data_IF_773676830917
#
_entry.id   IF_773676830917
#
_cell.length_a   1.000
_cell.length_b   1.000
_cell.length_c   1.000
_cell.angle_alpha   90.00
_cell.angle_beta   90.00
_cell.angle_gamma   90.00
#
_symmetry.space_group_name_H-M   'P 1'
#
loop_
_entity.id
_entity.type
_entity.pdbx_description
1 polymer ?
#
# COMPACT_ATOMS: atom_id res chain seq x y z
N UNK A 1 -22.41 3.44 -10.97
CA UNK A 1 -23.20 2.93 -9.87
C UNK A 1 -23.58 1.44 -10.14
N UNK A 2 -24.07 1.50 -11.44
CA UNK A 2 -24.99 0.04 -11.85
C UNK A 2 -24.20 -1.24 -12.11
N UNK A 3 -23.45 -1.33 -12.09
CA UNK A 3 -21.72 -2.89 -12.45
C UNK A 3 -22.00 -3.76 -11.02
N UNK A 4 -22.33 -2.99 -10.15
CA UNK A 4 -21.62 -3.65 -8.71
C UNK A 4 -22.71 -4.48 -8.44
N UNK A 5 -24.01 -4.29 -8.76
CA UNK A 5 -24.96 -5.47 -8.41
C UNK A 5 -25.61 -6.76 -9.57
N UNK A 6 -24.86 -6.50 -10.62
CA UNK A 6 -24.26 -7.67 -11.59
C UNK A 6 -23.59 -8.73 -10.98
N UNK A 7 -22.55 -7.99 -10.48
CA UNK A 7 -21.08 -8.86 -9.86
C UNK A 7 -21.52 -9.36 -8.64
N UNK A 8 -22.48 -8.98 -7.92
CA UNK A 8 -22.79 -9.51 -6.56
C UNK A 8 -23.91 -10.44 -6.89
N UNK A 9 -24.29 -10.40 -7.76
CA UNK A 9 -25.41 -11.87 -7.91
C UNK A 9 -25.17 -12.57 -8.96
N UNK A 10 -24.04 -12.64 -10.08
CA UNK A 10 -22.96 -13.28 -10.31
C UNK A 10 -22.29 -13.85 -9.70
N UNK A 11 -21.72 -13.26 -7.95
CA UNK A 11 -20.66 -14.23 -7.27
C UNK A 11 -21.74 -15.12 -6.40
N UNK A 12 -23.17 -14.73 -5.85
CA UNK A 12 -23.73 -15.44 -5.22
C UNK A 12 -24.02 -17.16 -5.78
N UNK A 13 -24.23 -16.90 -7.23
CA UNK A 13 -24.40 -18.22 -7.87
C UNK A 13 -23.30 -18.95 -8.18
N UNK A 14 -22.18 -18.68 -8.53
CA UNK A 14 -20.97 -19.26 -8.68
C UNK A 14 -20.37 -20.17 -7.19
N UNK A 15 -20.12 -18.99 -5.95
CA UNK A 15 -20.02 -18.70 -4.81
C UNK A 15 -20.43 -20.36 -4.21
N UNK A 16 -21.42 -21.01 -4.31
CA UNK A 16 -22.30 -21.62 -3.62
C UNK A 16 -21.67 -23.14 -4.46
N UNK A 17 -21.02 -22.97 -5.74
CA UNK A 17 -20.58 -24.32 -6.55
C UNK A 17 -19.41 -24.70 -6.16
N UNK A 18 -18.32 -23.78 -5.38
CA UNK A 18 -17.08 -24.07 -5.85
C UNK A 18 -16.51 -24.35 -3.73
N UNK A 19 -17.82 -24.31 -2.91
CA UNK A 19 -17.46 -24.56 -2.02
C UNK A 19 -17.27 -26.12 -1.51
N UNK A 20 -17.99 -26.88 -2.60
CA UNK A 20 -18.11 -28.83 -1.81
C UNK A 20 -16.77 -29.44 -2.48
N UNK A 21 -16.26 -28.98 -3.38
CA UNK A 21 -14.95 -30.09 -3.91
C UNK A 21 -13.43 -29.69 -3.71
N UNK A 22 -12.60 -30.02 -2.35
CA UNK A 22 -11.41 -29.45 -2.18
C UNK A 22 -11.04 -28.58 -0.96
N UNK A 23 -10.83 -29.14 0.16
CA UNK A 23 -10.40 -28.40 1.21
C UNK A 23 -8.88 -27.87 1.26
N UNK A 24 -8.25 -26.69 0.16
CA UNK A 24 -7.62 -26.41 0.33
C UNK A 24 -7.27 -24.99 -0.77
N UNK A 25 -7.47 -24.20 0.36
CA UNK A 25 -7.45 -22.36 0.05
C UNK A 25 -8.45 -21.96 -0.42
N UNK A 26 -9.47 -21.14 -0.25
CA UNK A 26 -10.68 -20.44 -1.56
C UNK A 26 -9.68 -19.90 -2.73
N UNK A 27 -9.76 -20.53 -3.53
CA UNK A 27 -9.23 -20.06 -5.06
C UNK A 27 -10.95 -19.19 -5.51
N UNK A 28 -9.74 -17.21 -5.61
CA UNK A 28 -10.81 -16.49 -6.29
C UNK A 28 -10.56 -16.38 -7.37
N UNK A 29 -11.59 -16.75 -8.33
CA UNK A 29 -12.09 -16.88 -9.57
C UNK A 29 -12.10 -15.37 -10.32
N UNK A 30 -11.08 -15.33 -10.99
CA UNK A 30 -11.05 -13.67 -11.63
C UNK A 30 -11.70 -14.08 -12.65
N UNK A 31 -12.62 -12.68 -13.24
CA UNK A 31 -13.47 -13.10 -14.87
C UNK A 31 -12.91 -11.38 -15.18
N UNK A 32 -13.00 -10.97 -15.62
CA UNK A 32 -12.65 -9.59 -16.59
C UNK A 32 -13.62 -9.29 -17.20
N UNK A 33 -13.95 -8.39 -17.24
CA UNK A 33 -15.01 -7.36 -18.16
C UNK A 33 -14.06 -6.89 -19.67
N UNK A 34 -14.24 -6.95 -20.43
CA UNK A 34 -13.92 -6.48 -22.06
C UNK A 34 -13.21 -5.15 -21.57
N UNK A 35 -13.65 -3.98 -21.09
CA UNK A 35 -13.19 -2.71 -20.56
C UNK A 35 -12.28 -3.08 -19.98
N UNK A 36 -12.00 -3.92 -19.05
CA UNK A 36 -11.01 -4.18 -17.81
C UNK A 36 -9.67 -4.58 -18.56
N UNK A 37 -10.35 -5.90 -19.75
CA UNK A 37 -8.62 -6.30 -20.68
C UNK A 37 -7.86 -5.27 -21.24
N UNK A 38 -9.02 -4.15 -21.74
CA UNK A 38 -8.28 -3.31 -22.75
C UNK A 38 -8.03 -2.26 -21.52
N UNK A 39 -7.84 -1.96 -20.28
CA UNK A 39 -7.44 -1.00 -19.60
C UNK A 39 -6.08 -1.42 -18.82
N UNK A 40 -6.19 -3.01 -18.49
CA UNK A 40 -5.07 -3.51 -18.06
C UNK A 40 -4.20 -3.92 -19.69
N UNK A 41 -4.62 -4.01 -20.43
CA UNK A 41 -3.61 -4.09 -21.73
C UNK A 41 -2.71 -2.51 -21.98
N UNK A 42 -3.52 -1.67 -21.92
CA UNK A 42 -3.11 -0.20 -21.88
C UNK A 42 -2.05 0.13 -20.98
N UNK A 43 -2.22 -0.57 -19.59
CA UNK A 43 -1.21 -0.11 -18.62
C UNK A 43 -0.31 -1.07 -19.05
N UNK A 44 -0.28 -1.87 -19.49
CA UNK A 44 0.82 -2.59 -19.77
C UNK A 44 1.87 -1.92 -20.96
N UNK A 45 1.45 -1.44 -21.95
CA UNK A 45 1.46 -1.05 -23.12
C UNK A 45 2.08 0.61 -22.73
N UNK A 46 1.59 1.15 -21.96
CA UNK A 46 1.70 2.81 -21.86
C UNK A 46 2.98 2.90 -20.65
N UNK A 47 3.22 1.62 -20.19
CA UNK A 47 4.64 1.25 -18.90
C UNK A 47 4.08 2.09 -17.37
N UNK A 48 4.88 2.21 -16.76
CA UNK A 48 4.62 2.91 -15.29
C UNK A 48 5.33 2.08 -14.09
N UNK A 49 4.35 2.07 -12.91
CA UNK A 49 5.30 1.15 -12.42
C UNK A 49 5.49 -0.01 -12.15
N UNK A 50 6.56 -0.85 -12.26
CA UNK A 50 6.90 -1.80 -12.62
C UNK A 50 5.72 -3.30 -11.59
N UNK A 51 5.79 -2.73 -10.38
CA UNK A 51 4.61 -3.95 -9.41
C UNK A 51 3.07 -3.91 -10.07
N UNK A 52 2.69 -2.85 -10.65
CA UNK A 52 1.61 -2.22 -10.99
C UNK A 52 1.28 -3.28 -12.84
N UNK A 53 2.37 -3.28 -13.31
CA UNK A 53 2.53 -3.88 -14.59
C UNK A 53 2.26 -5.53 -14.41
N UNK A 54 2.97 -5.80 -13.64
CA UNK A 54 3.19 -7.08 -13.19
C UNK A 54 2.03 -7.77 -12.80
N UNK A 55 1.04 -7.14 -11.68
CA UNK A 55 -0.14 -7.19 -11.30
C UNK A 55 -1.05 -7.39 -12.72
N UNK A 56 -0.89 -6.34 -13.32
CA UNK A 56 -1.95 -5.87 -14.64
C UNK A 56 -1.71 -7.70 -14.94
N UNK A 57 -0.73 -7.87 -15.73
CA UNK A 57 -0.33 -9.27 -16.58
C UNK A 57 -0.56 -10.31 -15.60
N UNK A 58 -0.13 -10.17 -14.45
CA UNK A 58 -1.11 -11.79 -13.61
C UNK A 58 -2.22 -11.48 -13.99
N UNK A 59 -3.38 -10.33 -13.63
CA UNK A 59 -4.67 -10.62 -13.70
C UNK A 59 -5.41 -10.82 -15.51
N UNK A 60 -4.40 -10.50 -16.14
CA UNK A 60 -4.61 -10.98 -17.44
C UNK A 60 -4.77 -12.11 -17.91
N UNK A 61 -3.70 -13.49 -17.00
CA UNK A 61 -3.49 -14.51 -17.14
C UNK A 61 -4.13 -15.65 -16.01
N UNK A 62 -5.07 -15.08 -14.81
CA UNK A 62 -5.82 -15.54 -13.93
C UNK A 62 -6.97 -15.56 -14.67
N UNK A 63 -7.41 -14.80 -15.27
CA UNK A 63 -9.36 -14.14 -16.21
C UNK A 63 -9.33 -15.82 -17.05
N UNK A 64 -10.21 -16.69 -16.47
CA UNK A 64 -11.00 -17.89 -16.49
C UNK A 64 -11.64 -17.69 -17.78
N UNK A 65 -11.73 -16.53 -18.98
CA UNK A 65 -12.20 -17.15 -20.26
C UNK A 65 -11.32 -18.27 -20.65
N UNK A 66 -11.98 -18.95 -22.02
CA UNK A 66 -11.37 -20.03 -22.98
C UNK A 66 -10.15 -19.85 -23.07
N UNK A 67 -10.13 -19.08 -23.61
CA UNK A 67 -8.32 -18.79 -23.59
C UNK A 67 -6.85 -18.77 -23.06
N UNK A 68 -7.48 -18.38 -21.36
CA UNK A 68 -6.76 -18.58 -20.53
C UNK A 68 -6.48 -19.88 -19.78
N UNK A 69 -7.34 -20.69 -20.20
CA UNK A 69 -8.05 -22.24 -19.66
C UNK A 69 -6.45 -22.57 -19.18
N UNK A 70 -5.21 -22.52 -19.43
CA UNK A 70 -3.86 -23.02 -20.03
C UNK A 70 -2.59 -22.78 -18.82
N UNK A 71 -3.11 -21.40 -17.55
CA UNK A 71 -2.62 -20.44 -17.37
C UNK A 71 -2.89 -20.99 -15.29
N UNK A 72 -1.94 -22.33 -14.88
CA UNK A 72 -1.76 -22.26 -13.65
C UNK A 72 -1.19 -21.49 -13.08
N UNK A 73 -1.28 -21.43 -11.43
CA UNK A 73 -0.58 -20.50 -10.54
C UNK A 73 1.25 -21.01 -11.03
N UNK A 74 1.41 -21.70 -11.27
CA UNK A 74 2.71 -22.53 -11.09
C UNK A 74 3.47 -21.62 -12.53
N UNK A 75 2.97 -22.11 -13.96
CA UNK A 75 3.15 -21.49 -15.29
C UNK A 75 3.12 -19.75 -14.68
N UNK A 76 2.63 -18.99 -13.99
CA UNK A 76 2.57 -17.39 -13.72
C UNK A 76 3.84 -17.18 -12.39
N UNK A 77 3.83 -18.16 -11.66
CA UNK A 77 5.09 -17.73 -10.90
C UNK A 77 6.47 -18.31 -12.14
N UNK A 78 6.38 -18.63 -12.47
CA UNK A 78 6.98 -19.18 -13.51
C UNK A 78 7.55 -18.01 -14.72
N UNK A 79 6.68 -17.32 -15.02
CA UNK A 79 6.54 -16.48 -16.21
C UNK A 79 6.80 -14.69 -15.56
N UNK A 80 6.31 -14.98 -14.29
CA UNK A 80 6.31 -13.47 -13.99
C UNK A 80 6.86 -13.52 -12.16
N UNK A 81 7.94 -14.52 -12.01
CA UNK A 81 8.16 -14.05 -10.76
C UNK A 81 7.31 -14.09 -9.57
N UNK A 82 6.01 -14.08 -9.76
CA UNK A 82 5.58 -14.17 -8.44
C UNK A 82 5.33 -15.17 -7.85
N UNK A 83 5.16 -15.13 -5.64
CA UNK A 83 4.78 -16.35 -5.18
C UNK A 83 3.35 -16.64 -5.40
N UNK A 84 2.81 -17.88 -4.96
CA UNK A 84 1.47 -18.12 -5.05
C UNK A 84 0.38 -17.83 -4.38
N UNK A 85 1.13 -17.20 -3.18
CA UNK A 85 0.45 -16.17 -1.76
C UNK A 85 0.44 -14.50 -2.98
N UNK A 86 1.00 -14.28 -3.85
CA UNK A 86 1.38 -12.90 -4.46
C UNK A 86 0.17 -12.96 -5.43
N UNK A 87 0.12 -14.16 -5.93
CA UNK A 87 -1.15 -14.47 -7.07
C UNK A 87 -2.55 -14.77 -6.52
N UNK A 88 -2.47 -15.27 -5.54
CA UNK A 88 -3.78 -15.15 -4.65
C UNK A 88 -4.46 -14.38 -3.69
N UNK A 89 -3.37 -13.42 -3.31
CA UNK A 89 -3.42 -11.81 -2.72
C UNK A 89 -3.94 -10.95 -3.90
N UNK A 90 -3.68 -11.20 -5.35
CA UNK A 90 -3.61 -9.88 -6.55
C UNK A 90 -5.69 -10.62 -6.65
N UNK A 91 -5.56 -12.09 -6.82
CA UNK A 91 -7.12 -12.05 -7.37
C UNK A 91 -7.85 -12.04 -5.94
N UNK A 92 -7.44 -12.41 -4.68
CA UNK A 92 -8.23 -11.54 -4.10
C UNK A 92 -8.61 -10.15 -3.43
N UNK A 93 -7.82 -9.66 -4.00
CA UNK A 93 -8.15 -8.15 -3.92
C UNK A 93 -8.83 -7.32 -4.94
N UNK A 94 -8.72 -8.25 -6.21
CA UNK A 94 -9.80 -7.94 -7.49
C UNK A 94 -11.21 -8.12 -7.13
N UNK A 95 -11.32 -9.44 -6.78
CA UNK A 95 -12.69 -9.69 -6.35
C UNK A 95 -13.59 -9.21 -5.18
N UNK A 96 -12.67 -8.88 -4.03
CA UNK A 96 -13.44 -8.01 -2.98
C UNK A 96 -13.11 -6.84 -2.97
N UNK A 97 -12.31 -5.55 -3.94
CA UNK A 97 -12.17 -4.45 -3.99
C UNK A 97 -11.60 -3.91 -5.06
N UNK A 98 -12.01 -4.71 -6.26
CA UNK A 98 -11.76 -4.32 -7.37
C UNK A 98 -10.48 -3.98 -8.38
N UNK A 99 -10.72 -3.66 -9.46
CA UNK A 99 -9.27 -3.74 -10.01
C UNK A 99 -8.29 -2.53 -9.64
N UNK A 100 -8.61 -1.43 -9.27
CA UNK A 100 -7.67 -0.68 -9.02
C UNK A 100 -6.93 -0.84 -7.63
N UNK A 101 -7.70 -1.58 -6.84
CA UNK A 101 -7.06 -1.94 -5.29
C UNK A 101 -6.31 -3.30 -5.79
N UNK A 102 -6.21 -3.86 -6.32
CA UNK A 102 -5.27 -4.89 -7.19
C UNK A 102 -4.46 -4.45 -7.64
N UNK A 103 -4.33 -3.61 -8.17
CA UNK A 103 -2.93 -2.68 -9.19
C UNK A 103 -2.66 -1.84 -8.20
N UNK A 104 -2.87 -1.62 -7.12
CA UNK A 104 -2.12 -0.61 -5.97
C UNK A 104 -1.61 -1.62 -5.09
N UNK A 105 -0.38 -0.94 -4.63
CA UNK A 105 -0.05 -1.45 -3.00
C UNK A 105 -1.12 -0.87 -1.96
N UNK A 106 -1.39 -1.86 -1.12
CA UNK A 106 -1.91 -1.82 0.30
C UNK A 106 -1.08 -0.62 1.01
N UNK A 107 -1.92 0.38 1.50
CA UNK A 107 -1.36 1.42 2.63
C UNK A 107 -0.88 0.39 3.61
N UNK A 108 0.53 1.00 4.46
CA UNK A 108 0.86 0.69 5.77
C UNK A 108 0.29 1.11 6.33
N UNK A 109 -0.94 0.99 7.04
CA UNK A 109 -1.82 1.60 8.33
C UNK A 109 -0.85 1.45 9.52
N UNK A 110 -0.54 0.84 9.92
CA UNK A 110 0.29 0.07 11.05
C UNK A 110 2.09 0.50 11.34
N UNK A 111 2.36 1.32 10.35
CA UNK A 111 3.93 2.03 10.42
C UNK A 111 3.64 2.90 11.56
N UNK A 112 4.43 2.12 12.59
CA UNK A 112 5.15 2.94 13.49
C UNK A 112 5.68 3.95 13.32
N UNK A 113 5.22 5.13 13.53
CA UNK A 113 6.11 6.43 13.01
C UNK A 113 7.17 6.67 14.96
N UNK A 114 8.14 6.48 14.65
CA UNK A 114 9.06 7.20 15.82
C UNK A 114 8.75 8.65 16.10
N UNK A 115 8.25 9.52 15.21
CA UNK A 115 7.92 10.96 15.46
C UNK A 115 6.36 10.75 15.72
N UNK A 116 5.82 10.59 16.68
CA UNK A 116 4.21 11.39 16.79
C UNK A 116 3.56 13.00 16.48
N UNK A 117 2.64 13.10 16.39
CA UNK A 117 2.00 14.59 16.38
C UNK A 117 2.54 15.31 17.73
N UNK A 118 2.59 14.12 19.25
CA UNK A 118 3.07 14.79 20.14
C UNK A 118 4.37 15.32 20.24
N UNK A 119 5.58 14.32 19.92
CA UNK A 119 6.78 14.49 19.18
C UNK A 119 6.95 15.97 18.59
N UNK A 120 6.10 16.24 17.57
CA UNK A 120 6.74 16.85 16.47
C UNK A 120 6.10 18.55 17.38
N UNK A 121 5.01 18.43 18.44
CA UNK A 121 4.62 20.21 19.29
C UNK A 121 6.00 20.20 19.70
N UNK A 122 6.08 18.91 20.76
CA UNK A 122 7.15 19.10 21.98
C UNK A 122 8.62 19.76 21.04
N UNK A 123 8.94 19.64 19.74
CA UNK A 123 10.17 19.78 19.00
C UNK A 123 9.76 21.27 18.86
N UNK A 124 8.39 21.92 18.01
CA UNK A 124 8.18 23.24 18.35
C UNK A 124 8.46 24.11 19.92
N UNK A 125 7.88 23.19 20.78
CA UNK A 125 7.55 24.39 22.02
C UNK A 125 8.87 24.24 22.55
N UNK A 126 10.27 23.44 22.25
CA UNK A 126 11.47 23.41 22.88
C UNK A 126 12.30 24.52 21.99
N UNK A 127 11.92 24.56 20.53
CA UNK A 127 12.83 25.80 19.53
C UNK A 127 12.24 27.11 19.89
N UNK A 128 10.73 27.07 20.34
CA UNK A 128 10.39 28.23 20.95
C UNK A 128 10.55 29.18 22.25
N UNK A 129 11.04 28.25 23.13
CA UNK A 129 11.63 28.49 24.24
C UNK A 129 13.02 29.76 24.51
N UNK A 130 13.55 29.75 25.83
CA UNK A 130 14.72 30.35 25.71
C UNK A 130 15.76 29.25 25.74
N UNK A 131 16.88 29.14 24.96
CA UNK A 131 17.75 28.57 24.85
C UNK A 131 18.92 28.39 26.09
N UNK A 132 19.08 27.36 26.38
CA UNK A 132 20.33 26.90 27.20
C UNK A 132 21.54 27.97 27.94
N UNK A 133 21.62 27.83 28.84
CA UNK A 133 22.86 29.11 29.51
C UNK A 133 23.87 28.63 28.74
N UNK A 134 24.53 29.80 28.26
CA UNK A 134 25.82 29.93 27.21
C UNK A 134 25.04 30.08 25.70
N UNK A 135 24.52 29.64 25.20
CA UNK A 135 23.56 29.73 23.93
C UNK A 135 22.53 30.69 23.31
N UNK A 136 23.17 31.16 22.00
CA UNK A 136 22.48 32.24 21.27
C UNK A 136 21.13 31.69 21.24
N UNK A 137 20.92 30.57 20.30
CA UNK A 137 19.73 29.70 19.70
C UNK A 137 19.97 28.23 20.05
N UNK A 138 18.67 27.61 20.00
CA UNK A 138 18.67 26.22 19.97
C UNK A 138 19.31 25.61 18.59
N UNK A 139 20.01 24.61 19.03
CA UNK A 139 20.60 23.69 17.51
C UNK A 139 19.82 22.62 17.35
N UNK A 140 19.80 22.23 16.47
CA UNK A 140 18.99 20.54 16.15
C UNK A 140 19.40 19.30 17.27
N UNK A 141 20.41 19.35 17.70
CA UNK A 141 21.30 18.34 17.95
C UNK A 141 20.61 19.24 19.70
N UNK A 142 20.59 20.02 20.45
CA UNK A 142 20.33 20.74 21.56
C UNK A 142 19.04 20.20 21.81
N UNK A 143 18.10 20.17 20.85
CA UNK A 143 16.57 20.22 21.06
C UNK A 143 16.39 18.48 21.01
N UNK A 144 17.17 17.74 19.96
CA UNK A 144 17.29 16.29 20.38
C UNK A 144 17.86 15.62 21.42
N UNK A 145 18.94 16.54 22.56
CA UNK A 145 19.41 15.53 23.72
C UNK A 145 18.29 16.21 24.60
N UNK A 146 17.59 17.16 24.50
CA UNK A 146 16.36 17.91 25.74
C UNK A 146 15.38 17.12 25.39
N UNK A 147 15.13 16.43 23.99
CA UNK A 147 13.53 15.40 23.66
C UNK A 147 14.10 14.29 25.02
N UNK A 148 15.01 13.86 24.81
CA UNK A 148 15.49 12.53 25.91
C UNK A 148 15.76 12.86 27.27
N UNK A 149 16.31 14.39 26.98
CA UNK A 149 16.51 14.53 28.93
C UNK A 149 15.14 14.87 29.35
N UNK A 150 14.27 14.94 28.86
CA UNK A 150 12.29 15.25 29.29
C UNK A 150 11.76 13.79 28.70
N UNK A 151 12.34 12.12 29.16
CA UNK A 151 11.92 11.54 28.45
C UNK A 151 10.57 11.16 27.72
N UNK A 152 10.82 12.35 26.30
CA UNK A 152 9.92 12.42 25.38
C UNK A 152 9.73 11.09 24.58
N UNK A 153 11.04 11.05 24.26
CA UNK A 153 11.55 9.86 23.27
C UNK A 153 12.48 9.17 24.08
N UNK A 154 12.92 7.70 23.53
CA UNK A 154 14.14 6.94 24.30
C UNK A 154 15.29 7.79 23.38
N UNK A 155 14.97 7.75 22.01
CA UNK A 155 16.00 8.27 20.85
C UNK A 155 15.74 8.63 19.83
N UNK A 156 16.32 10.17 19.11
CA UNK A 156 16.59 10.60 18.45
C UNK A 156 17.37 11.19 17.62
N UNK A 157 17.14 11.49 16.22
CA UNK A 157 18.75 12.21 15.72
C UNK A 157 18.19 13.75 15.29
N UNK A 158 19.02 14.48 14.95
CA UNK A 158 19.31 16.06 14.84
C UNK A 158 18.76 16.18 13.61
N UNK A 159 19.20 15.09 12.24
CA UNK A 159 18.15 14.69 11.19
C UNK A 159 17.01 14.77 11.37
N UNK A 160 16.06 13.65 11.94
CA UNK A 160 14.61 14.11 12.67
C UNK A 160 14.02 15.11 12.62
N UNK A 161 14.78 15.70 13.51
CA UNK A 161 14.50 17.24 14.78
C UNK A 161 14.05 17.79 13.10
N UNK A 162 15.43 18.16 12.50
CA UNK A 162 15.06 18.98 10.83
C UNK A 162 14.55 18.71 10.52
N UNK A 163 13.71 17.56 9.61
CA UNK A 163 13.01 17.07 8.92
C UNK A 163 11.68 17.65 9.73
N UNK A 164 11.40 17.56 10.91
CA UNK A 164 10.12 17.93 11.78
C UNK A 164 9.99 19.73 11.37
N UNK A 165 10.82 20.02 11.96
CA UNK A 165 11.07 21.95 11.61
C UNK A 165 10.90 22.07 9.97
N UNK A 166 11.63 21.65 9.34
CA UNK A 166 11.19 21.89 7.65
C UNK A 166 9.67 21.78 7.38
N UNK A 167 9.17 20.84 7.68
CA UNK A 167 7.80 20.42 7.42
C UNK A 167 7.01 21.33 7.82
N UNK A 168 7.19 21.84 9.48
CA UNK A 168 6.45 22.83 9.90
C UNK A 168 6.36 24.05 9.44
N UNK A 169 7.52 24.54 9.03
CA UNK A 169 7.97 26.11 8.23
C UNK A 169 7.18 26.15 6.96
N UNK A 170 6.84 24.61 6.22
CA UNK A 170 6.35 24.46 4.80
C UNK A 170 4.66 24.53 5.21
N UNK A 171 4.29 23.87 5.86
CA UNK A 171 2.66 23.54 6.49
C UNK A 171 2.35 25.46 6.99
N UNK A 172 3.32 26.23 7.58
CA UNK A 172 2.79 27.70 7.51
C UNK A 172 3.31 28.66 6.76
N UNK A 173 3.06 28.14 5.54
CA UNK A 173 2.73 29.24 4.28
C UNK A 173 3.72 30.52 4.40
N UNK A 174 4.95 30.42 5.19
CA UNK A 174 5.89 31.28 5.00
C UNK A 174 7.18 30.90 3.76
#
# INVERSE_FOLDING_TARGET
VRNNSLRLQGFLLYSIKTVLEDADMPRYVVILTDDEIQELKALVQKGGKGYRIRHAQILLKLDQRAENRFWTYDRIKDAYGASHSTIAGIAKRFVMEGMEAALSRKKQENRRRKVTGEVEARICTIACSAPPEGASRWTMQAIADELIRLEVVDYITDSTVCEVMKKTKSNRGL
#
